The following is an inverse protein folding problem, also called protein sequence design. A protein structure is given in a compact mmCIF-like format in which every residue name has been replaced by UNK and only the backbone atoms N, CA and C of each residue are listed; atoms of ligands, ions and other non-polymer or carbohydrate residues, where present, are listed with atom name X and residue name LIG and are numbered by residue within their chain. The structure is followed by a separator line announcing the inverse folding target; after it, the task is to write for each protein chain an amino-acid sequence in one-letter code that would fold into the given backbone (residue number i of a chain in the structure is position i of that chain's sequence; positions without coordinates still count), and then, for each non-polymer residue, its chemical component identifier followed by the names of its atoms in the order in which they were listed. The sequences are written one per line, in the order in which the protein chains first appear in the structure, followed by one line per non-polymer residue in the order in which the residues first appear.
data_IF_763159921276
#
_entry.id   IF_763159921276
#
_cell.length_a   1.000
_cell.length_b   1.000
_cell.length_c   1.000
_cell.angle_alpha   90.00
_cell.angle_beta   90.00
_cell.angle_gamma   90.00
#
_symmetry.space_group_name_H-M   'P 1'
#
loop_
_entity.id
_entity.type
_entity.pdbx_description
1 polymer ?
#
# COMPACT_ATOMS: atom_id res chain seq x y z
N UNK A 1 -0.65 6.92 10.34
CA UNK A 1 0.66 8.04 10.45
C UNK A 1 0.68 9.09 9.34
N UNK A 2 -0.07 10.69 9.99
CA UNK A 2 0.50 11.40 8.92
C UNK A 2 1.54 11.61 8.67
N UNK A 3 1.98 11.27 7.23
CA UNK A 3 3.59 11.87 7.36
C UNK A 3 3.38 13.26 6.89
N UNK A 4 3.63 14.01 8.05
CA UNK A 4 4.00 15.55 8.26
C UNK A 4 5.48 15.45 7.12
N UNK A 5 5.33 15.65 6.07
CA UNK A 5 6.63 16.31 5.31
C UNK A 5 6.95 17.36 5.96
N UNK A 6 8.04 17.78 6.60
CA UNK A 6 8.54 18.46 7.37
C UNK A 6 9.00 19.56 5.87
N UNK A 7 8.60 19.09 4.93
CA UNK A 7 9.26 20.68 3.62
C UNK A 7 8.39 20.04 2.78
N UNK A 8 7.43 20.98 2.59
CA UNK A 8 6.65 21.33 1.61
C UNK A 8 6.92 21.91 0.17
N UNK A 9 7.76 22.55 0.17
CA UNK A 9 8.63 22.80 -1.03
C UNK A 9 9.79 22.24 -1.89
N UNK A 10 9.99 21.88 -2.94
CA UNK A 10 10.75 21.24 -3.63
C UNK A 10 11.92 22.26 -4.34
N UNK A 11 12.72 22.85 -4.28
CA UNK A 11 13.36 23.86 -5.32
C UNK A 11 14.29 23.35 -6.11
N UNK A 12 14.71 22.81 -7.11
CA UNK A 12 15.78 22.39 -7.89
C UNK A 12 16.56 23.70 -7.99
N UNK A 13 17.85 23.75 -8.37
CA UNK A 13 18.62 24.75 -9.16
C UNK A 13 18.47 25.28 -10.06
N UNK A 14 17.90 26.54 -10.38
CA UNK A 14 17.93 27.32 -11.72
C UNK A 14 19.09 26.91 -12.52
N UNK A 15 18.74 27.02 -13.45
CA UNK A 15 19.88 26.76 -14.72
C UNK A 15 20.45 28.20 -14.83
N UNK A 16 21.84 28.28 -14.81
CA UNK A 16 22.98 29.41 -15.01
C UNK A 16 22.76 30.50 -15.87
N UNK A 17 22.64 31.56 -15.95
CA UNK A 17 23.32 32.51 -17.24
C UNK A 17 24.65 32.16 -17.90
N UNK A 18 24.71 32.28 -19.04
CA UNK A 18 26.36 32.12 -20.03
C UNK A 18 26.57 33.24 -19.57
N UNK A 19 28.12 33.27 -19.81
CA UNK A 19 28.96 34.58 -19.57
C UNK A 19 29.85 35.04 -19.92
N UNK A 20 30.84 35.89 -20.60
CA UNK A 20 31.64 35.92 -21.01
C UNK A 20 32.89 34.74 -21.33
N UNK A 21 33.70 34.72 -22.03
CA UNK A 21 35.08 34.05 -21.93
C UNK A 21 34.57 32.41 -22.28
N UNK A 22 33.39 32.27 -23.35
CA UNK A 22 33.08 30.79 -23.53
C UNK A 22 32.53 30.47 -22.37
N UNK A 23 31.92 30.69 -21.39
CA UNK A 23 31.07 30.22 -20.34
C UNK A 23 30.18 30.14 -20.94
N UNK A 24 29.45 28.45 -20.49
CA UNK A 24 27.99 28.07 -20.75
C UNK A 24 27.65 27.55 -19.39
N UNK A 25 26.29 28.52 -19.21
CA UNK A 25 25.85 28.01 -17.80
C UNK A 25 25.78 26.87 -17.93
N UNK A 26 25.47 25.92 -16.31
CA UNK A 26 25.03 24.69 -15.95
C UNK A 26 23.76 24.73 -15.98
N UNK A 27 23.02 23.81 -16.34
CA UNK A 27 21.81 22.97 -16.03
C UNK A 27 21.59 22.79 -14.70
N UNK A 28 20.57 23.21 -14.08
CA UNK A 28 20.52 22.62 -12.27
C UNK A 28 20.57 21.04 -12.04
N UNK A 29 21.06 20.50 -11.37
CA UNK A 29 20.77 19.36 -10.52
C UNK A 29 19.75 18.64 -10.24
N UNK A 30 19.14 17.71 -10.35
CA UNK A 30 17.98 17.01 -10.20
C UNK A 30 17.74 16.56 -9.28
N UNK A 31 16.63 16.57 -8.55
CA UNK A 31 15.85 16.51 -7.15
C UNK A 31 14.77 15.22 -7.35
N UNK A 32 15.07 14.29 -6.17
CA UNK A 32 14.38 13.09 -6.06
C UNK A 32 13.63 13.50 -4.81
N UNK A 33 12.30 13.21 -4.90
CA UNK A 33 11.81 13.07 -3.75
C UNK A 33 11.40 11.64 -3.53
N UNK A 34 11.67 11.09 -2.86
CA UNK A 34 11.90 9.62 -2.50
C UNK A 34 10.04 9.61 -1.36
N UNK A 35 8.98 8.81 -2.03
CA UNK A 35 7.90 8.45 -1.57
C UNK A 35 8.09 6.75 -1.25
N UNK A 36 6.84 6.61 -0.51
CA UNK A 36 6.41 4.90 -0.22
C UNK A 36 5.86 4.42 -1.50
N UNK A 37 6.07 3.14 -1.41
CA UNK A 37 5.22 1.99 -2.45
C UNK A 37 4.03 2.48 -2.41
N UNK A 38 2.92 2.94 -3.40
CA UNK A 38 1.56 3.26 -3.61
C UNK A 38 1.17 4.27 -3.29
N UNK A 39 2.12 5.41 -3.61
CA UNK A 39 1.79 6.75 -3.36
C UNK A 39 1.09 7.21 -4.83
N UNK A 40 0.10 7.78 -4.82
CA UNK A 40 -0.18 8.60 -5.42
C UNK A 40 -0.38 10.01 -5.98
N UNK A 41 0.06 10.46 -7.36
CA UNK A 41 0.40 12.02 -7.90
C UNK A 41 -1.10 12.58 -8.36
N UNK A 42 -1.62 13.69 -7.58
CA UNK A 42 -2.64 14.03 -8.06
C UNK A 42 -2.95 15.61 -8.50
N UNK A 43 -3.30 15.89 -9.47
CA UNK A 43 -3.17 17.59 -10.01
C UNK A 43 -3.71 18.02 -8.93
N UNK A 44 -3.24 19.58 -8.31
CA UNK A 44 -3.65 20.77 -7.96
C UNK A 44 -5.00 20.47 -7.02
N UNK A 45 -6.18 20.65 -7.84
CA UNK A 45 -7.05 20.40 -7.96
C UNK A 45 -8.09 18.81 -7.16
N UNK A 46 -6.93 18.25 -7.10
CA UNK A 46 -6.93 16.52 -6.79
C UNK A 46 -8.08 15.75 -7.92
N UNK A 47 -8.44 16.19 -9.09
CA UNK A 47 -9.38 15.03 -10.06
C UNK A 47 -8.48 14.94 -11.01
N UNK A 48 -7.21 14.83 -11.23
CA UNK A 48 -6.58 14.24 -12.15
C UNK A 48 -5.51 13.04 -11.08
N UNK A 49 -5.69 12.03 -11.71
CA UNK A 49 -4.71 11.15 -11.30
C UNK A 49 -3.25 11.45 -12.61
N UNK A 50 -2.19 11.55 -11.87
CA UNK A 50 -1.06 11.79 -12.94
C UNK A 50 -0.15 10.00 -12.82
N UNK A 51 -0.06 9.99 -11.67
CA UNK A 51 0.65 8.62 -11.87
C UNK A 51 0.29 8.15 -10.93
N UNK A 52 0.15 6.44 -10.81
CA UNK A 52 0.19 5.48 -9.31
C UNK A 52 1.42 4.96 -9.25
N UNK A 53 2.12 5.30 -8.27
CA UNK A 53 4.07 4.42 -8.16
C UNK A 53 3.96 3.39 -7.46
N UNK A 54 4.02 2.57 -8.14
CA UNK A 54 4.56 0.83 -7.78
C UNK A 54 6.07 0.91 -7.38
N UNK A 55 6.31 -0.15 -7.01
CA UNK A 55 7.39 -0.42 -6.47
C UNK A 55 8.67 -0.15 -7.65
N UNK A 56 9.87 0.47 -7.21
CA UNK A 56 10.70 0.93 -8.48
C UNK A 56 10.52 1.48 -9.27
N UNK A 57 8.93 2.25 -9.37
CA UNK A 57 8.55 3.66 -10.30
C UNK A 57 9.26 4.76 -9.65
N UNK A 58 9.14 5.61 -11.13
CA UNK A 58 9.29 6.85 -11.01
C UNK A 58 8.29 7.52 -11.82
N UNK A 59 8.36 8.76 -11.69
CA UNK A 59 7.31 10.13 -12.48
C UNK A 59 8.17 11.51 -12.32
N UNK A 60 8.01 11.82 -13.55
CA UNK A 60 9.06 13.36 -14.00
C UNK A 60 7.94 14.13 -13.64
N UNK A 61 8.13 14.81 -12.98
CA UNK A 61 6.62 16.11 -12.55
C UNK A 61 7.23 17.37 -13.23
N UNK A 62 8.04 17.43 -13.33
CA UNK A 62 8.45 18.66 -14.24
C UNK A 62 9.92 18.87 -14.57
N UNK A 63 10.06 19.75 -15.88
CA UNK A 63 11.75 19.96 -16.39
C UNK A 63 12.23 20.89 -15.29
N UNK A 64 13.35 21.01 -15.26
CA UNK A 64 13.87 21.81 -15.11
C UNK A 64 14.90 22.88 -16.48
N UNK A 65 14.89 23.97 -15.63
CA UNK A 65 15.75 25.00 -16.48
C UNK A 65 17.21 24.72 -17.24
N UNK A 66 17.39 25.16 -18.60
CA UNK A 66 18.72 24.87 -19.40
C UNK A 66 19.13 25.91 -18.81
N UNK A 67 20.98 25.77 -18.72
CA UNK A 67 21.53 26.41 -18.64
C UNK A 67 21.88 27.74 -20.05
N UNK A 68 21.96 29.01 -19.75
CA UNK A 68 22.18 30.09 -21.30
C UNK A 68 23.16 29.59 -21.82
N UNK A 69 23.32 29.55 -23.19
CA UNK A 69 24.94 30.06 -23.92
C UNK A 69 25.40 30.55 -23.69
N UNK A 70 26.90 30.50 -23.33
CA UNK A 70 27.98 31.25 -23.42
C UNK A 70 28.38 32.11 -24.94
N UNK A 71 29.08 33.60 -24.70
CA UNK A 71 29.07 34.39 -25.74
C UNK A 71 29.38 33.77 -27.16
N UNK A 72 30.75 32.90 -26.92
CA UNK A 72 31.46 32.34 -28.09
C UNK A 72 30.51 31.64 -28.72
N UNK A 73 29.05 31.34 -28.24
CA UNK A 73 28.37 30.46 -29.31
C UNK A 73 27.25 31.16 -30.25
N UNK A 74 27.70 32.83 -29.95
CA UNK A 74 26.95 33.42 -30.72
C UNK A 74 27.89 34.33 -31.82
N UNK A 75 29.54 33.81 -31.31
CA UNK A 75 30.41 34.41 -33.06
C UNK A 75 30.00 33.83 -34.44
N UNK A 76 30.26 34.92 -34.98
CA UNK A 76 29.65 35.06 -36.59
C UNK A 76 30.94 35.23 -37.04
N UNK A 77 31.21 35.50 -38.73
CA UNK A 77 32.21 35.83 -39.54
C UNK A 77 32.22 37.34 -39.40
N UNK A 78 31.07 37.90 -39.10
CA UNK A 78 31.08 39.42 -39.01
C UNK A 78 31.07 39.90 -37.57
N UNK A 79 31.03 39.00 -36.66
CA UNK A 79 31.15 39.41 -35.05
C UNK A 79 32.00 38.48 -34.45
N UNK A 80 33.08 38.12 -34.81
CA UNK A 80 34.05 36.99 -34.13
C UNK A 80 34.43 37.77 -32.62
N UNK A 81 34.01 38.39 -31.63
CA UNK A 81 34.20 39.04 -30.27
C UNK A 81 32.59 39.31 -29.66
N UNK A 82 31.59 38.11 -29.79
CA UNK A 82 30.57 38.84 -29.13
C UNK A 82 30.25 38.67 -27.36
N UNK A 83 29.64 40.01 -27.46
CA UNK A 83 29.60 40.30 -25.82
C UNK A 83 28.24 40.00 -25.13
N UNK A 84 27.61 39.44 -26.08
CA UNK A 84 26.05 39.05 -25.94
C UNK A 84 26.32 37.25 -25.47
N UNK A 85 25.68 37.21 -24.08
CA UNK A 85 25.25 35.84 -23.97
C UNK A 85 23.45 35.66 -23.51
N UNK A 86 23.41 34.27 -23.45
CA UNK A 86 21.84 34.16 -23.53
C UNK A 86 21.56 33.57 -21.75
N UNK A 87 20.58 33.93 -21.18
CA UNK A 87 20.42 33.92 -19.92
C UNK A 87 19.73 32.64 -19.85
N UNK A 88 19.90 31.93 -18.42
CA UNK A 88 19.12 30.41 -18.00
C UNK A 88 17.76 30.42 -18.38
N UNK A 89 17.28 29.48 -18.60
CA UNK A 89 15.64 29.40 -18.80
C UNK A 89 15.37 28.93 -17.34
N UNK A 90 14.41 29.56 -17.20
CA UNK A 90 13.35 29.05 -15.70
C UNK A 90 13.19 27.83 -15.95
N UNK A 91 12.76 26.81 -15.25
CA UNK A 91 12.13 25.37 -15.17
C UNK A 91 10.78 25.97 -14.86
N UNK A 92 9.72 24.81 -15.05
CA UNK A 92 8.73 24.85 -14.98
C UNK A 92 8.54 24.43 -13.54
N UNK A 93 7.13 25.01 -12.67
CA UNK A 93 6.44 24.53 -11.42
C UNK A 93 5.44 24.08 -11.25
N UNK A 94 5.08 23.32 -10.47
CA UNK A 94 3.68 22.56 -10.26
C UNK A 94 3.46 22.05 -9.26
N UNK A 95 2.08 22.30 -8.44
CA UNK A 95 1.44 21.94 -7.70
C UNK A 95 1.15 20.44 -7.44
N UNK A 96 1.25 19.57 -6.51
CA UNK A 96 1.27 18.19 -6.38
C UNK A 96 0.03 17.57 -5.43
N UNK A 97 -0.67 16.93 -5.28
CA UNK A 97 -1.05 16.12 -4.19
C UNK A 97 0.09 14.58 -3.80
N UNK A 98 0.23 14.67 -2.73
CA UNK A 98 0.98 13.26 -2.65
C UNK A 98 -0.09 12.21 -2.02
N UNK A 99 -1.05 11.05 -2.42
CA UNK A 99 -1.56 10.51 -1.34
C UNK A 99 -1.07 9.01 -1.23
N UNK A 100 -1.15 8.75 -0.02
CA UNK A 100 -0.55 7.51 0.43
C UNK A 100 -1.72 6.28 -0.04
N UNK A 101 -1.55 5.51 -1.14
CA UNK A 101 -3.06 4.54 -1.11
C UNK A 101 -2.60 3.19 0.22
N UNK A 102 -1.15 2.87 0.74
CA UNK A 102 -1.22 1.54 1.76
C UNK A 102 -2.38 2.03 2.44
N UNK A 103 -3.34 1.17 3.59
CA UNK A 103 -3.44 1.08 4.21
C UNK A 103 -2.73 0.37 5.88
N UNK A 104 -2.44 -1.09 5.50
CA UNK A 104 -1.77 -1.94 5.95
C UNK A 104 -1.04 -2.35 5.52
N UNK A 105 0.00 -3.34 6.58
CA UNK A 105 0.65 -4.61 5.72
C UNK A 105 0.25 -5.35 5.65
N UNK A 106 -1.03 -6.26 6.53
CA UNK A 106 -1.55 -7.25 6.50
C UNK A 106 -3.14 -6.54 6.81
N UNK A 107 -3.66 -7.01 5.98
CA UNK A 107 -4.92 -7.29 6.18
C UNK A 107 -5.66 -8.61 6.94
N UNK A 108 -6.87 -8.54 7.78
CA UNK A 108 -7.66 -9.19 7.82
C UNK A 108 -8.65 -9.94 7.39
N UNK A 109 -9.22 -11.28 6.72
CA UNK A 109 -10.25 -11.10 6.16
C UNK A 109 -10.85 -12.70 6.54
N UNK A 110 -12.28 -12.72 6.12
CA UNK A 110 -13.06 -14.16 6.44
C UNK A 110 -14.17 -13.78 7.09
N UNK A 111 -15.28 -14.73 7.52
CA UNK A 111 -16.54 -14.55 7.21
C UNK A 111 -16.85 -13.60 8.93
N UNK A 112 -18.02 -12.82 9.12
CA UNK A 112 -18.55 -12.42 10.32
C UNK A 112 -18.20 -13.47 11.45
N UNK A 113 -17.81 -12.97 12.70
CA UNK A 113 -17.36 -13.42 13.74
C UNK A 113 -16.44 -14.00 13.54
N UNK A 114 -15.90 -14.48 12.64
CA UNK A 114 -14.37 -15.53 12.60
C UNK A 114 -13.05 -15.02 13.55
N UNK A 115 -13.06 -13.75 14.36
CA UNK A 115 -12.23 -13.73 15.57
C UNK A 115 -11.33 -12.18 14.69
N UNK A 116 -11.82 -11.85 13.85
CA UNK A 116 -10.85 -11.08 13.44
C UNK A 116 -10.47 -9.66 14.25
N UNK A 117 -11.04 -9.31 14.67
CA UNK A 117 -11.40 -7.72 15.64
C UNK A 117 -10.54 -8.42 17.12
N UNK A 118 -11.03 -9.44 17.64
CA UNK A 118 -10.39 -10.06 18.54
C UNK A 118 -9.11 -10.08 18.53
N UNK A 119 -8.62 -11.06 17.46
CA UNK A 119 -6.76 -11.16 16.91
C UNK A 119 -6.34 -9.96 16.56
N UNK A 120 -7.28 -8.86 16.20
CA UNK A 120 -6.29 -7.54 15.95
C UNK A 120 -6.15 -6.92 17.63
N UNK A 121 -6.98 -6.82 18.35
CA UNK A 121 -6.69 -6.65 19.41
C UNK A 121 -5.48 -7.38 20.73
N UNK A 122 -5.42 -8.65 20.29
CA UNK A 122 -4.36 -9.24 21.25
C UNK A 122 -2.87 -8.85 20.03
N UNK A 123 -2.90 -9.18 19.05
CA UNK A 123 -1.90 -9.10 18.26
C UNK A 123 -0.98 -7.53 18.28
N UNK A 124 -2.43 -6.40 18.23
CA UNK A 124 -1.73 -5.08 18.64
C UNK A 124 -1.14 -4.73 19.97
N UNK A 125 0.34 -3.72 20.05
CA UNK A 125 0.91 -3.46 21.14
C UNK A 125 0.27 -2.29 21.77
N UNK A 126 -0.81 -1.66 21.41
CA UNK A 126 -1.68 -0.62 21.42
C UNK A 126 -3.20 -0.92 21.34
N UNK A 127 -4.28 -0.09 22.05
CA UNK A 127 -5.54 -0.63 21.18
C UNK A 127 -5.66 -0.12 20.28
N UNK A 128 -6.55 -0.89 19.72
CA UNK A 128 -6.54 -1.09 17.67
C UNK A 128 -7.44 0.71 17.59
N UNK A 129 -7.42 1.15 16.67
CA UNK A 129 -7.80 2.76 16.51
C UNK A 129 -8.63 2.91 15.21
N UNK A 130 -9.78 3.17 15.26
CA UNK A 130 -10.77 3.13 14.25
C UNK A 130 -9.96 4.44 12.93
N UNK A 131 -9.68 4.10 11.96
CA UNK A 131 -8.76 5.43 11.16
C UNK A 131 -9.94 5.86 10.02
N UNK A 132 -10.35 6.88 9.57
CA UNK A 132 -10.98 7.74 8.94
C UNK A 132 -10.48 8.03 7.74
N UNK A 133 -10.36 7.26 6.59
CA UNK A 133 -10.39 7.61 5.51
C UNK A 133 -11.25 8.34 4.78
N UNK A 134 -10.56 9.05 3.63
CA UNK A 134 -12.03 9.67 2.86
C UNK A 134 -12.81 9.14 1.79
N UNK A 135 -12.05 7.90 1.63
CA UNK A 135 -12.43 6.91 0.56
C UNK A 135 -13.44 5.89 1.35
N UNK A 136 -13.22 5.94 2.39
CA UNK A 136 -13.99 4.43 2.98
C UNK A 136 -15.46 4.70 3.90
N UNK A 137 -16.46 4.01 3.45
CA UNK A 137 -17.63 3.97 3.84
C UNK A 137 -17.86 3.21 5.55
N UNK A 138 -16.98 1.95 5.44
CA UNK A 138 -16.95 1.54 6.38
C UNK A 138 -15.46 1.52 6.55
N UNK A 139 -14.98 1.87 8.02
CA UNK A 139 -13.95 2.33 8.89
C UNK A 139 -13.39 0.79 9.23
N UNK A 140 -12.24 0.82 8.93
CA UNK A 140 -11.31 -0.23 9.26
C UNK A 140 -10.60 0.12 10.03
N UNK A 141 -10.25 -0.91 11.75
CA UNK A 141 -9.14 -1.17 12.88
C UNK A 141 -8.17 -1.12 12.30
N UNK A 142 -7.16 -0.38 12.87
CA UNK A 142 -5.82 -0.66 12.85
C UNK A 142 -5.27 -0.88 14.03
N UNK A 143 -4.26 -1.72 14.14
CA UNK A 143 -3.34 -2.18 15.21
C UNK A 143 -2.12 -2.14 14.66
N UNK A 144 -0.84 -1.79 15.86
CA UNK A 144 0.28 -2.50 14.90
C UNK A 144 0.86 -3.20 16.17
N UNK A 145 1.66 -3.94 15.24
CA UNK A 145 2.00 -5.42 15.65
C UNK A 145 3.80 -4.77 15.88
N UNK A 146 4.60 -4.62 16.57
CA UNK A 146 5.32 -4.13 17.29
C UNK A 146 6.49 -5.78 17.58
N UNK A 147 7.80 -5.26 16.61
CA UNK A 147 8.64 -6.63 16.69
C UNK A 147 9.97 -5.82 16.76
N UNK A 148 10.88 -6.94 16.71
CA UNK A 148 12.39 -6.65 16.53
C UNK A 148 12.81 -5.90 15.23
N UNK A 149 12.33 -6.67 14.14
CA UNK A 149 12.44 -6.01 12.98
C UNK A 149 11.42 -4.67 12.28
N UNK A 150 10.88 -4.75 13.07
CA UNK A 150 9.77 -2.64 12.99
C UNK A 150 8.19 -3.43 13.28
N UNK A 151 8.05 -2.36 13.11
CA UNK A 151 6.06 -1.92 13.22
C UNK A 151 5.72 -2.80 12.20
N UNK A 152 4.26 -3.56 12.06
CA UNK A 152 4.08 -4.17 11.06
C UNK A 152 2.75 -3.53 11.20
N UNK A 153 1.23 -2.61 10.39
CA UNK A 153 0.65 -2.42 10.13
C UNK A 153 -0.54 -3.28 10.01
N UNK A 154 -1.42 -3.26 11.22
CA UNK A 154 -2.48 -4.81 10.63
C UNK A 154 -4.03 -4.01 10.62
N UNK A 155 -4.50 -4.48 9.61
CA UNK A 155 -6.07 -4.31 9.99
C UNK A 155 -6.76 -4.85 9.37
N UNK A 156 -8.43 -4.61 10.96
CA UNK A 156 -8.99 -5.47 10.65
C UNK A 156 -10.16 -5.09 9.52
N UNK A 157 -10.65 -5.65 8.46
CA UNK A 157 -11.22 -4.98 7.23
C UNK A 157 -12.57 -5.89 7.62
N UNK A 158 -13.71 -4.89 7.81
CA UNK A 158 -14.93 -5.73 7.97
C UNK A 158 -15.50 -5.59 7.15
N UNK A 159 -16.48 -6.31 6.79
CA UNK A 159 -17.27 -6.44 5.66
C UNK A 159 -17.65 -7.42 4.17
N UNK A 160 -16.91 -8.37 4.34
CA UNK A 160 -17.08 -9.53 3.64
C UNK A 160 -18.48 -10.35 3.76
N UNK A 161 -19.21 -9.73 3.13
CA UNK A 161 -20.60 -10.50 2.93
C UNK A 161 -21.03 -10.77 2.00
N UNK A 162 -21.65 -12.27 1.90
CA UNK A 162 -22.34 -12.67 0.60
C UNK A 162 -23.37 -11.86 -0.61
N UNK A 163 -22.49 -12.02 -1.35
CA UNK A 163 -23.29 -10.50 -2.65
C UNK A 163 -21.90 -9.16 -2.67
N UNK A 164 -21.09 -9.24 -2.04
CA UNK A 164 -20.32 -7.91 -1.82
C UNK A 164 -20.04 -7.22 -3.38
N UNK A 165 -19.88 -8.17 -4.55
CA UNK A 165 -19.21 -8.15 -5.97
C UNK A 165 -20.38 -7.63 -6.74
N UNK A 166 -21.81 -8.34 -6.20
CA UNK A 166 -22.84 -8.13 -6.87
C UNK A 166 -23.62 -6.34 -6.89
N UNK A 167 -22.73 -5.43 -6.62
CA UNK A 167 -23.49 -4.53 -6.93
C UNK A 167 -24.03 -3.39 -5.72
N UNK A 168 -23.71 -3.55 -4.60
CA UNK A 168 -23.94 -2.97 -3.05
C UNK A 168 -23.33 -2.10 -3.01
N UNK A 169 -22.33 -1.68 -3.63
CA UNK A 169 -21.71 -0.85 -3.33
C UNK A 169 -20.51 -1.09 -2.18
N UNK A 170 -21.03 -1.36 -0.79
CA UNK A 170 -19.89 -1.89 -0.24
C UNK A 170 -18.83 -2.94 -0.31
N UNK A 171 -18.97 -3.68 -1.23
CA UNK A 171 -18.17 -4.60 -1.35
C UNK A 171 -16.73 -4.30 -2.22
N UNK A 172 -17.21 -3.73 -3.32
CA UNK A 172 -15.78 -2.87 -3.87
C UNK A 172 -15.53 -2.00 -3.21
N UNK A 173 -15.77 -1.47 -2.21
CA UNK A 173 -14.86 -0.73 -1.37
C UNK A 173 -14.16 -1.20 -0.03
N UNK A 174 -14.71 -2.57 0.31
CA UNK A 174 -13.62 -3.41 0.35
C UNK A 174 -12.66 -3.86 0.31
N UNK A 175 -13.18 -4.45 -0.66
CA UNK A 175 -11.55 -5.14 -1.51
C UNK A 175 -10.65 -3.73 -2.19
N UNK A 176 -10.82 -2.74 -2.06
CA UNK A 176 -10.46 -1.86 -2.93
C UNK A 176 -9.03 -1.20 -1.01
N UNK A 177 -9.60 -1.55 0.05
CA UNK A 177 -8.80 -2.03 0.88
C UNK A 177 -7.94 -3.18 1.48
N UNK A 178 -8.12 -4.34 1.01
CA UNK A 178 -7.53 -5.55 0.44
C UNK A 178 -6.20 -5.20 -0.93
N UNK A 179 -6.58 -4.54 -1.54
CA UNK A 179 -5.41 -4.03 -2.34
C UNK A 179 -4.54 -3.48 -2.00
N UNK A 180 -4.89 -2.18 -0.95
CA UNK A 180 -3.61 -1.52 -0.22
C UNK A 180 -2.92 -2.35 0.52
N UNK A 181 -3.39 -4.09 1.61
CA UNK A 181 -2.38 -4.51 2.27
C UNK A 181 -1.28 -4.82 0.97
N UNK A 182 0.02 -5.17 2.40
CA UNK A 182 1.06 -6.09 1.33
C UNK A 182 0.65 -7.67 1.35
N UNK A 183 -0.16 -8.47 2.23
CA UNK A 183 -0.30 -9.67 2.64
C UNK A 183 -1.77 -9.57 3.84
N UNK A 184 -2.17 -10.91 3.26
CA UNK A 184 -3.88 -11.06 4.11
C UNK A 184 -3.59 -12.35 4.95
N UNK A 185 -4.27 -12.02 5.84
CA UNK A 185 -4.77 -13.04 6.57
C UNK A 185 -5.85 -13.69 6.15
N UNK A 186 -6.55 -14.81 6.00
CA UNK A 186 -7.69 -15.78 6.10
C UNK A 186 -8.16 -15.96 7.50
N UNK A 187 -8.84 -15.57 7.70
CA UNK A 187 -9.46 -16.38 9.75
C UNK A 187 -10.48 -17.20 8.76
N UNK A 188 -10.58 -18.57 9.21
CA UNK A 188 -11.30 -19.55 9.11
C UNK A 188 -11.53 -20.37 10.04
N UNK A 189 -13.19 -19.83 11.03
CA UNK A 189 -13.52 -20.32 11.73
C UNK A 189 -13.94 -21.83 12.04
N UNK A 190 -13.21 -22.48 13.04
CA UNK A 190 -13.50 -23.88 13.87
C UNK A 190 -14.17 -24.44 14.42
N UNK A 191 -15.26 -23.49 14.50
CA UNK A 191 -16.41 -23.54 15.26
C UNK A 191 -17.94 -23.96 14.63
N UNK A 192 -17.21 -23.50 13.12
CA UNK A 192 -18.67 -24.37 12.16
C UNK A 192 -19.12 -26.03 12.48
N UNK A 193 -20.22 -25.62 11.88
CA UNK A 193 -20.48 -27.31 12.45
C UNK A 193 -20.23 -28.77 11.70
N UNK A 194 -20.02 -27.77 10.17
CA UNK A 194 -19.88 -28.83 8.97
C UNK A 194 -18.85 -28.61 8.22
N UNK A 195 -17.46 -29.53 7.94
CA UNK A 195 -17.01 -29.42 6.90
C UNK A 195 -17.21 -28.36 6.07
N UNK A 196 -18.43 -29.34 5.20
CA UNK A 196 -18.98 -28.24 3.92
C UNK A 196 -19.13 -26.96 4.06
N UNK A 197 -19.72 -26.69 5.02
CA UNK A 197 -20.17 -24.99 5.32
C UNK A 197 -19.06 -24.45 5.96
N UNK A 198 -17.78 -25.22 6.12
CA UNK A 198 -16.11 -24.70 6.67
C UNK A 198 -15.80 -24.17 5.36
N UNK A 199 -15.81 -24.88 4.19
CA UNK A 199 -15.43 -24.94 2.83
C UNK A 199 -16.16 -23.89 1.87
N UNK A 200 -17.25 -24.13 2.26
CA UNK A 200 -17.86 -23.23 1.83
C UNK A 200 -17.87 -21.64 2.12
N UNK A 201 -17.56 -21.58 3.11
CA UNK A 201 -17.50 -19.97 3.47
C UNK A 201 -15.71 -19.68 3.07
N UNK A 202 -14.35 -20.56 3.21
CA UNK A 202 -13.70 -20.82 2.92
C UNK A 202 -13.38 -20.03 1.13
N UNK A 203 -14.22 -20.77 0.31
CA UNK A 203 -14.51 -20.74 -1.21
C UNK A 203 -15.14 -19.48 -1.14
N UNK A 204 -15.99 -19.19 -0.56
CA UNK A 204 -16.80 -17.30 -0.83
C UNK A 204 -15.98 -16.32 -0.60
N UNK A 205 -15.20 -16.51 -0.01
CA UNK A 205 -14.02 -15.51 0.76
C UNK A 205 -13.30 -15.47 -0.66
N UNK A 206 -12.65 -16.31 -0.78
CA UNK A 206 -11.45 -16.43 -1.91
C UNK A 206 -12.23 -15.98 -3.03
N UNK A 207 -13.58 -16.46 -3.48
CA UNK A 207 -13.94 -16.05 -4.89
C UNK A 207 -14.66 -14.55 -4.79
N UNK A 208 -14.70 -14.04 -3.82
CA UNK A 208 -14.61 -12.64 -3.31
C UNK A 208 -13.91 -11.84 -4.22
N UNK A 209 -12.41 -12.57 -3.55
CA UNK A 209 -11.11 -11.89 -3.75
C UNK A 209 -10.78 -12.13 -5.34
N UNK A 210 -11.14 -13.09 -6.05
CA UNK A 210 -10.84 -13.39 -7.33
C UNK A 210 -11.78 -12.37 -8.24
N UNK A 211 -12.76 -12.30 -7.57
CA UNK A 211 -14.07 -11.60 -8.79
C UNK A 211 -13.63 -10.06 -8.60
N UNK A 212 -12.67 -9.07 -8.04
CA UNK A 212 -12.62 -8.09 -7.74
C UNK A 212 -10.87 -7.55 -8.63
N UNK A 213 -9.77 -8.43 -8.27
CA UNK A 213 -8.75 -7.80 -9.01
C UNK A 213 -7.51 -8.90 -8.80
N UNK A 214 -7.11 -9.58 -10.42
CA UNK A 214 -6.21 -10.86 -10.90
C UNK A 214 -4.86 -10.61 -9.94
N UNK A 215 -4.30 -9.24 -9.45
CA UNK A 215 -3.83 -8.70 -8.78
C UNK A 215 -3.68 -9.28 -7.20
N UNK A 216 -5.05 -8.96 -6.52
CA UNK A 216 -5.28 -8.88 -5.00
C UNK A 216 -5.14 -10.69 -4.69
N UNK A 217 -5.63 -11.26 -5.83
CA UNK A 217 -5.09 -12.97 -5.34
C UNK A 217 -3.83 -13.15 -4.95
N UNK A 218 -3.05 -12.68 -5.99
CA UNK A 218 -1.33 -13.03 -6.12
C UNK A 218 -0.36 -12.56 -4.71
N UNK A 219 -1.34 -11.55 -3.98
CA UNK A 219 -0.93 -11.68 -2.87
C UNK A 219 -0.35 -12.71 -2.15
N UNK A 220 0.48 -12.66 -0.87
CA UNK A 220 1.09 -13.65 -0.25
C UNK A 220 -0.34 -13.42 1.18
N UNK A 221 -0.74 -14.84 1.22
CA UNK A 221 -2.13 -15.24 1.79
C UNK A 221 -1.29 -16.03 3.32
N UNK A 222 -1.85 -16.14 4.34
CA UNK A 222 -1.40 -16.88 5.41
C UNK A 222 -2.82 -17.17 6.13
N UNK A 223 -3.60 -18.76 5.61
CA UNK A 223 -4.84 -19.01 6.43
C UNK A 223 -4.15 -19.46 7.62
N UNK A 224 -5.40 -18.71 8.90
CA UNK A 224 -5.55 -18.61 10.20
C UNK A 224 -7.04 -19.59 10.63
N UNK A 225 -6.67 -20.81 11.45
CA UNK A 225 -7.54 -21.45 11.61
C UNK A 225 -8.00 -21.20 12.98
N UNK A 226 -9.35 -19.91 13.03
CA UNK A 226 -9.32 -19.83 14.31
C UNK A 226 -10.36 -20.40 15.25
N UNK A 227 -9.87 -20.40 16.81
CA UNK A 227 -11.19 -21.06 18.02
C UNK A 227 -10.64 -22.41 17.76
N UNK A 228 -9.36 -22.89 17.43
CA UNK A 228 -9.33 -24.09 18.04
C UNK A 228 -9.22 -24.51 19.23
N UNK A 229 -9.91 -24.01 20.23
CA UNK A 229 -10.31 -24.38 21.44
C UNK A 229 -11.02 -24.74 21.84
N UNK A 230 -12.31 -24.82 20.66
CA UNK A 230 -13.34 -25.52 20.50
C UNK A 230 -13.54 -26.77 19.73
N UNK A 231 -12.32 -27.19 19.40
CA UNK A 231 -12.43 -28.04 18.26
C UNK A 231 -11.73 -29.46 18.33
N UNK A 232 -11.79 -30.46 18.40
CA UNK A 232 -10.68 -31.53 18.69
C UNK A 232 -9.43 -31.62 17.17
N UNK A 233 -8.52 -32.05 17.96
CA UNK A 233 -7.11 -32.64 16.63
C UNK A 233 -7.77 -33.01 15.77
N UNK A 234 -8.64 -34.26 16.21
CA UNK A 234 -9.09 -34.59 14.79
C UNK A 234 -9.46 -33.89 13.61
N UNK A 235 -10.43 -32.96 13.71
CA UNK A 235 -11.55 -31.90 13.30
C UNK A 235 -10.20 -30.94 12.91
N UNK A 236 -9.21 -30.42 13.41
CA UNK A 236 -8.25 -29.25 12.77
C UNK A 236 -7.58 -30.34 12.32
N UNK A 237 -7.18 -31.27 12.19
CA UNK A 237 -6.41 -31.89 11.05
C UNK A 237 -7.00 -32.69 9.62
N UNK A 238 -8.13 -33.02 9.79
CA UNK A 238 -9.18 -32.98 8.95
C UNK A 238 -8.83 -31.91 7.98
N UNK A 239 -9.63 -30.80 8.81
CA UNK A 239 -9.67 -29.84 7.94
C UNK A 239 -8.51 -28.67 7.25
N UNK A 240 -7.57 -28.76 8.12
CA UNK A 240 -5.98 -28.47 7.02
C UNK A 240 -6.15 -29.46 5.68
N UNK A 241 -6.56 -31.04 5.88
CA UNK A 241 -6.25 -31.69 4.84
C UNK A 241 -7.23 -31.15 3.52
N UNK A 242 -8.30 -30.76 3.90
CA UNK A 242 -9.33 -30.38 2.82
C UNK A 242 -9.22 -28.99 2.26
N UNK A 243 -8.36 -28.09 3.34
CA UNK A 243 -7.66 -26.70 2.65
C UNK A 243 -6.93 -27.10 2.03
N UNK A 244 -5.70 -27.74 2.28
CA UNK A 244 -5.17 -28.21 1.14
C UNK A 244 -5.38 -28.19 -0.02
N UNK A 245 -6.11 -29.57 -0.16
CA UNK A 245 -6.74 -29.34 -1.58
C UNK A 245 -6.88 -28.14 -2.54
N UNK A 246 -7.36 -27.19 -1.90
CA UNK A 246 -8.02 -25.73 -2.64
C UNK A 246 -6.46 -24.72 -2.53
N UNK A 247 -5.83 -24.67 -1.90
CA UNK A 247 -4.25 -24.08 -1.53
C UNK A 247 -3.22 -24.71 -1.01
N UNK A 248 -2.01 -23.94 -1.31
CA UNK A 248 -0.40 -24.11 -1.55
C UNK A 248 -0.34 -23.07 -0.22
N UNK A 249 -0.71 -22.26 0.40
CA UNK A 249 -0.43 -21.00 1.27
C UNK A 249 -0.55 -21.68 2.70
N UNK A 250 0.29 -21.40 3.67
CA UNK A 250 0.20 -21.71 4.82
C UNK A 250 -0.41 -21.77 5.76
N UNK A 251 -0.77 -22.40 6.49
CA UNK A 251 -1.75 -23.31 7.53
C UNK A 251 -1.45 -23.63 8.70
N UNK A 252 -1.64 -22.10 10.04
CA UNK A 252 -1.89 -22.06 10.97
C UNK A 252 -3.09 -22.41 11.66
N UNK A 253 -2.83 -22.91 13.35
CA UNK A 253 -4.02 -22.74 13.74
C UNK A 253 -4.33 -21.48 15.28
N UNK A 254 -4.85 -21.13 15.68
CA UNK A 254 -4.86 -20.11 16.79
C UNK A 254 -6.35 -20.37 18.01
N UNK A 255 -5.73 -19.87 19.08
CA UNK A 255 -7.10 -19.65 20.14
C UNK A 255 -6.71 -18.25 20.61
N UNK A 256 -7.60 -17.49 20.26
CA UNK A 256 -7.52 -15.80 20.72
C UNK A 256 -7.43 -16.18 22.48
N UNK A 257 -8.76 -16.68 22.40
CA UNK A 257 -9.32 -17.12 24.25
C UNK A 257 -7.83 -17.56 25.08
N UNK A 258 -7.47 -18.76 24.25
CA UNK A 258 -6.54 -19.27 25.32
C UNK A 258 -5.31 -19.21 24.87
N UNK A 259 -5.08 -17.93 24.08
CA UNK A 259 -3.44 -17.37 23.43
C UNK A 259 -2.50 -18.99 22.57
N UNK A 260 -3.50 -19.95 22.24
CA UNK A 260 -2.64 -20.85 21.85
C UNK A 260 -2.35 -20.28 19.90
N UNK A 261 -1.19 -20.41 19.89
CA UNK A 261 -0.40 -20.63 18.70
C UNK A 261 -0.14 -18.80 18.24
N UNK A 262 -0.45 -17.97 18.80
CA UNK A 262 -0.18 -16.84 18.79
C UNK A 262 1.61 -16.22 18.70
N UNK A 263 2.11 -16.86 19.63
CA UNK A 263 3.74 -16.23 18.91
C UNK A 263 4.22 -17.04 18.18
N UNK A 264 3.79 -18.18 17.71
CA UNK A 264 3.97 -18.93 16.42
C UNK A 264 3.52 -17.99 15.18
N UNK A 265 2.50 -17.61 15.00
CA UNK A 265 2.04 -16.45 14.09
C UNK A 265 2.69 -15.14 14.54
N UNK A 266 3.16 -14.53 15.37
CA UNK A 266 4.10 -12.86 15.63
C UNK A 266 5.10 -13.61 14.49
N UNK A 267 5.85 -14.59 14.88
CA UNK A 267 6.67 -14.99 14.59
C UNK A 267 7.05 -15.30 12.76
N UNK A 268 5.87 -16.14 12.34
CA UNK A 268 5.45 -16.14 10.93
C UNK A 268 5.31 -14.49 10.20
N UNK A 269 4.70 -13.80 10.61
CA UNK A 269 4.43 -12.38 10.20
C UNK A 269 5.87 -11.28 10.19
N UNK A 270 7.03 -11.81 11.37
CA UNK A 270 8.61 -11.46 10.76
C UNK A 270 9.06 -11.41 9.56
#
# INVERSE_FOLDING_TARGET
MLFRSYQQHFKAESGKNGAGKNKTGHSGKDIFIKVPVGTVILSEDKKQIYKDLKEKESYLAVVGGKGGKGNFKFKSSTNQAPRRFQQGIKGQEMWVWLRLKLIADIGFVGVPNAGKSTLLSILSNAKPKIADYPFTTVKPQLGILRSNLGELVLADLPGLIKGASKGTGLGLRFLAHIERCKAIIHLCDLSVESDAKFIENYKMIRKEILSYDKEVSKKKEIILLSKCDLATDKVIQKRINLLKKFTRSKINFISSHKNIGLEKLKNDLK
#
